data_IF_668998579087
#
_entry.id   IF_668998579087
#
_cell.length_a   1.000
_cell.length_b   1.000
_cell.length_c   1.000
_cell.angle_alpha   90.00
_cell.angle_beta   90.00
_cell.angle_gamma   90.00
#
_symmetry.space_group_name_H-M   'P 1'
#
loop_
_entity.id
_entity.type
_entity.pdbx_description
1 polymer ?
#
# COMPACT_ATOMS: atom_id res chain seq x y z
N UNK A 1 -4.79 31.12 -3.87
CA UNK A 1 -3.18 31.66 -3.60
C UNK A 1 -2.33 30.45 -3.29
N UNK A 2 -1.15 30.48 -3.17
CA UNK A 2 0.21 28.80 -3.68
C UNK A 2 0.07 28.65 -1.92
N UNK A 3 -0.11 27.69 -2.00
CA UNK A 3 0.07 26.85 -0.38
C UNK A 3 0.80 26.01 -0.33
N UNK A 4 1.47 26.39 0.91
CA UNK A 4 2.66 24.81 1.13
C UNK A 4 2.09 24.67 2.57
N UNK A 5 2.23 22.75 2.19
CA UNK A 5 2.05 21.98 3.66
C UNK A 5 3.23 21.35 3.63
N UNK A 6 4.07 21.16 5.15
CA UNK A 6 5.21 20.31 5.28
C UNK A 6 4.54 19.26 5.91
N UNK A 7 4.17 17.48 5.52
CA UNK A 7 3.93 16.63 6.12
C UNK A 7 5.24 16.01 6.63
N UNK A 8 5.54 15.62 8.19
CA UNK A 8 6.22 15.05 8.97
C UNK A 8 6.01 13.26 8.99
N UNK A 9 7.18 12.64 8.35
CA UNK A 9 6.87 10.98 8.02
C UNK A 9 7.59 10.16 8.96
N UNK A 10 6.60 9.47 9.67
CA UNK A 10 8.15 8.07 10.50
C UNK A 10 7.55 7.23 10.15
N UNK A 11 8.52 6.01 9.53
CA UNK A 11 8.27 5.33 9.03
C UNK A 11 7.90 4.43 10.14
N UNK A 12 7.15 3.36 9.47
CA UNK A 12 6.51 1.98 10.48
C UNK A 12 7.38 0.61 10.01
N UNK A 13 7.61 0.43 8.98
CA UNK A 13 8.06 -0.20 8.22
C UNK A 13 9.14 0.20 7.09
N UNK A 14 10.10 -0.78 6.60
CA UNK A 14 11.08 0.01 5.62
C UNK A 14 10.41 0.45 4.08
N UNK A 15 10.60 2.03 4.16
CA UNK A 15 9.85 2.48 3.08
C UNK A 15 11.13 1.97 1.71
N UNK A 16 10.43 1.59 0.21
CA UNK A 16 11.50 1.61 -0.91
C UNK A 16 10.98 2.22 -2.03
N UNK A 17 11.77 3.64 -2.34
CA UNK A 17 11.42 4.43 -3.40
C UNK A 17 12.78 4.03 -4.61
N UNK A 18 12.94 2.97 -5.25
CA UNK A 18 13.53 2.37 -6.33
C UNK A 18 14.28 3.59 -7.24
N UNK A 19 15.47 3.91 -7.29
CA UNK A 19 15.86 5.03 -8.45
C UNK A 19 16.13 3.95 -10.18
N UNK A 20 16.65 4.51 -11.07
CA UNK A 20 16.16 4.23 -12.49
C UNK A 20 16.95 3.42 -12.44
N UNK A 21 17.65 2.38 -11.52
CA UNK A 21 19.14 1.53 -11.41
C UNK A 21 18.10 0.10 -10.29
N UNK A 22 17.23 0.48 -10.22
CA UNK A 22 16.44 -0.28 -8.75
C UNK A 22 16.99 0.04 -7.39
N UNK A 23 17.65 0.98 -7.44
CA UNK A 23 18.34 0.94 -5.86
C UNK A 23 17.58 1.95 -5.07
N UNK A 24 17.91 1.53 -3.50
CA UNK A 24 17.08 2.34 -2.99
C UNK A 24 17.83 3.80 -1.94
N UNK A 25 18.66 4.06 -2.26
CA UNK A 25 20.27 4.90 -1.56
C UNK A 25 19.53 5.93 -0.86
N UNK A 26 18.58 6.76 -1.22
CA UNK A 26 17.74 7.44 -0.91
C UNK A 26 16.40 7.70 -0.91
N UNK A 27 15.12 8.35 -0.53
CA UNK A 27 13.72 8.37 -0.86
C UNK A 27 13.53 9.56 -1.54
N UNK A 28 13.07 9.11 -3.21
CA UNK A 28 12.93 9.66 -4.05
C UNK A 28 11.63 9.98 -4.47
N UNK A 29 11.09 11.36 -4.52
CA UNK A 29 10.09 11.66 -4.81
C UNK A 29 9.26 11.00 -5.97
N UNK A 30 9.57 11.13 -6.47
CA UNK A 30 8.77 9.51 -7.86
C UNK A 30 8.55 8.52 -7.26
N UNK A 31 9.12 7.97 -6.33
CA UNK A 31 8.52 6.97 -6.09
C UNK A 31 7.14 6.83 -5.58
N UNK A 32 7.32 8.06 -4.40
CA UNK A 32 6.09 8.57 -3.39
C UNK A 32 4.58 8.83 -4.49
N UNK A 33 5.36 10.06 -5.62
CA UNK A 33 4.32 10.37 -6.64
C UNK A 33 3.84 9.08 -6.82
N UNK A 34 3.92 8.29 -7.55
CA UNK A 34 4.07 6.81 -8.06
C UNK A 34 2.84 6.24 -7.03
N UNK A 35 3.24 6.42 -5.55
CA UNK A 35 2.51 5.49 -4.81
C UNK A 35 0.69 6.34 -4.50
N UNK A 36 1.14 7.80 -4.61
CA UNK A 36 0.31 8.42 -4.02
C UNK A 36 -0.90 8.04 -5.43
N UNK A 37 -0.58 8.86 -6.41
CA UNK A 37 -1.15 8.21 -7.77
C UNK A 37 -2.43 7.06 -7.94
N UNK A 38 -1.58 5.57 -7.52
CA UNK A 38 -2.19 4.50 -7.55
C UNK A 38 -3.08 4.24 -6.65
N UNK A 39 -2.72 4.92 -5.59
CA UNK A 39 -3.87 5.08 -4.36
C UNK A 39 -5.48 6.11 -4.71
N UNK A 40 -4.68 7.47 -5.31
CA UNK A 40 -5.39 8.32 -5.52
C UNK A 40 -6.44 7.59 -6.77
N UNK A 41 -6.08 7.04 -7.54
CA UNK A 41 -6.36 6.16 -8.82
C UNK A 41 -7.77 5.22 -8.11
N UNK A 42 -7.12 4.46 -7.08
CA UNK A 42 -8.17 3.59 -6.42
C UNK A 42 -9.49 4.11 -5.75
N UNK A 43 -9.15 5.81 -5.08
CA UNK A 43 -10.16 5.98 -4.32
C UNK A 43 -11.36 6.77 -5.24
N UNK A 44 -10.30 7.50 -6.34
CA UNK A 44 -11.57 7.54 -7.24
C UNK A 44 -12.27 7.10 -7.91
N UNK A 45 -12.24 6.23 -8.57
CA UNK A 45 -12.69 4.61 -8.88
C UNK A 45 -13.52 4.10 -7.88
N UNK A 46 -13.20 4.01 -6.59
CA UNK A 46 -14.64 3.78 -5.61
C UNK A 46 -15.26 4.84 -4.71
N UNK A 47 -15.04 5.83 -5.41
CA UNK A 47 -16.07 7.21 -4.74
C UNK A 47 -16.89 7.57 -6.41
N UNK A 48 -17.01 6.33 -7.47
CA UNK A 48 -17.51 6.27 -8.89
C UNK A 48 -16.92 7.01 -9.74
N UNK A 49 -15.91 7.98 -9.54
CA UNK A 49 -15.20 8.67 -10.34
C UNK A 49 -14.43 8.15 -11.48
N UNK A 50 -14.13 8.41 -12.38
CA UNK A 50 -12.89 8.14 -13.42
C UNK A 50 -11.68 8.24 -13.54
N UNK A 51 -10.66 7.29 -13.40
CA UNK A 51 -9.10 7.30 -13.38
C UNK A 51 -8.79 6.48 -14.44
N UNK A 52 -8.40 7.22 -15.69
CA UNK A 52 -7.84 6.31 -16.83
C UNK A 52 -6.98 4.59 -16.22
N UNK A 53 -6.77 4.25 -16.98
CA UNK A 53 -5.59 3.19 -16.67
C UNK A 53 -3.96 3.48 -17.41
N UNK A 54 -3.15 3.58 -16.58
CA UNK A 54 -2.02 4.15 -16.90
C UNK A 54 -1.38 3.60 -17.42
N UNK A 55 -1.50 2.23 -17.82
CA UNK A 55 -0.70 1.42 -18.81
C UNK A 55 -1.07 0.95 -20.12
N UNK A 56 -2.13 2.33 -20.33
CA UNK A 56 -2.51 2.12 -21.72
C UNK A 56 -2.82 3.69 -22.72
N UNK A 57 -2.12 4.84 -21.86
CA UNK A 57 -1.99 5.80 -22.14
C UNK A 57 -2.90 6.39 -22.58
N UNK A 58 -4.39 6.75 -22.11
CA UNK A 58 -5.46 7.08 -22.17
C UNK A 58 -6.03 8.31 -22.32
N UNK A 59 -5.24 9.57 -21.04
CA UNK A 59 -5.40 10.81 -21.13
C UNK A 59 -4.43 11.55 -21.69
N UNK A 60 -4.42 12.45 -22.66
CA UNK A 60 -3.31 13.51 -23.25
C UNK A 60 -5.07 14.65 -23.24
N UNK A 61 -4.09 15.17 -22.88
CA UNK A 61 -4.82 17.17 -22.52
C UNK A 61 -4.63 18.05 -24.21
N UNK A 62 -5.54 18.35 -24.25
CA UNK A 62 -6.28 18.97 -25.75
C UNK A 62 -6.86 20.52 -25.27
N UNK A 63 -6.03 21.59 -25.76
CA UNK A 63 -6.25 22.83 -25.25
C UNK A 63 -7.63 24.09 -25.97
N UNK A 64 -7.62 23.04 -27.22
CA UNK A 64 -9.06 23.76 -28.12
C UNK A 64 -10.33 23.13 -27.73
N UNK A 65 -10.36 21.72 -26.49
CA UNK A 65 -11.70 21.70 -26.03
C UNK A 65 -12.02 22.37 -24.50
N UNK A 66 -10.44 22.59 -24.07
CA UNK A 66 -10.44 22.89 -22.69
C UNK A 66 -10.98 24.70 -23.06
N UNK A 67 -10.78 25.53 -24.10
CA UNK A 67 -11.09 26.97 -24.05
C UNK A 67 -12.64 26.55 -24.52
N UNK A 68 -13.28 25.80 -25.13
CA UNK A 68 -14.56 25.89 -25.87
C UNK A 68 -15.27 25.35 -24.42
N UNK A 69 -15.11 25.00 -23.95
CA UNK A 69 -15.81 24.33 -22.79
C UNK A 69 -16.13 25.27 -21.63
N UNK A 70 -14.69 25.91 -21.31
CA UNK A 70 -14.41 27.61 -20.95
C UNK A 70 -15.46 28.56 -21.10
N UNK A 71 -15.30 29.08 -22.58
CA UNK A 71 -16.39 29.97 -23.02
C UNK A 71 -18.04 29.27 -22.92
N UNK A 72 -17.94 28.22 -22.85
CA UNK A 72 -19.67 27.29 -22.28
C UNK A 72 -19.68 27.70 -21.09
N UNK A 73 -19.26 28.29 -19.71
CA UNK A 73 -19.19 28.58 -18.78
C UNK A 73 -18.98 27.53 -17.92
N UNK A 74 -18.35 26.58 -18.51
CA UNK A 74 -17.82 25.45 -17.27
C UNK A 74 -17.30 25.57 -16.41
N UNK A 75 -17.36 24.51 -15.28
CA UNK A 75 -16.64 24.93 -14.16
C UNK A 75 -15.08 24.35 -14.53
N UNK A 76 -13.79 24.11 -13.72
CA UNK A 76 -12.44 24.36 -14.09
C UNK A 76 -12.74 22.48 -14.56
N UNK A 77 -13.27 21.82 -13.48
CA UNK A 77 -12.63 20.16 -13.63
C UNK A 77 -13.30 19.64 -14.70
N UNK A 78 -15.46 20.40 -14.80
CA UNK A 78 -15.53 19.88 -16.14
C UNK A 78 -14.91 20.31 -17.43
N UNK A 79 -14.50 21.06 -17.34
CA UNK A 79 -13.68 21.83 -18.75
C UNK A 79 -12.41 20.92 -18.97
N UNK A 80 -11.52 20.65 -17.50
CA UNK A 80 -10.22 19.90 -18.28
C UNK A 80 -10.89 18.02 -18.63
N UNK A 81 -12.00 17.55 -17.96
CA UNK A 81 -13.06 16.63 -18.34
C UNK A 81 -12.61 16.73 -19.46
N UNK A 82 -13.53 17.25 -20.23
CA UNK A 82 -14.17 17.36 -21.54
C UNK A 82 -12.62 17.59 -22.34
N UNK A 83 -11.75 18.37 -21.81
CA UNK A 83 -10.15 18.37 -22.76
C UNK A 83 -9.31 16.85 -22.37
N UNK A 84 -9.99 15.96 -21.97
CA UNK A 84 -9.46 14.78 -22.32
C UNK A 84 -8.73 14.14 -20.55
N UNK A 85 -9.13 14.81 -19.66
CA UNK A 85 -8.24 14.26 -18.22
C UNK A 85 -9.17 13.80 -17.48
N UNK A 86 -8.84 12.58 -17.12
CA UNK A 86 -9.85 11.83 -15.78
C UNK A 86 -9.06 12.76 -14.49
N UNK A 87 -9.96 12.56 -13.67
CA UNK A 87 -10.39 13.12 -12.36
C UNK A 87 -8.27 13.35 -11.55
N UNK A 88 -7.83 12.30 -12.07
CA UNK A 88 -6.57 11.91 -11.29
C UNK A 88 -5.64 12.75 -12.14
N UNK A 89 -5.72 12.61 -13.56
CA UNK A 89 -4.76 13.61 -14.15
C UNK A 89 -5.00 14.98 -14.26
N UNK A 90 -6.13 15.67 -13.90
CA UNK A 90 -5.96 16.83 -13.42
C UNK A 90 -5.04 17.06 -12.47
N UNK A 91 -4.86 16.51 -11.66
CA UNK A 91 -3.80 16.55 -10.54
C UNK A 91 -2.77 16.35 -10.58
N UNK A 92 -2.51 14.72 -11.30
CA UNK A 92 -1.38 14.43 -10.86
C UNK A 92 -0.21 14.39 -12.40
N UNK A 93 -1.15 14.97 -13.29
CA UNK A 93 -0.72 15.36 -14.57
C UNK A 93 -0.53 14.34 -15.99
N UNK A 94 -0.60 14.60 -16.96
CA UNK A 94 -0.95 13.92 -18.28
C UNK A 94 -0.38 14.50 -19.61
N UNK A 95 0.02 13.53 -20.32
CA UNK A 95 0.30 14.13 -21.58
C UNK A 95 0.00 15.75 -22.07
N UNK A 96 0.71 16.77 -22.13
CA UNK A 96 0.00 17.93 -22.39
C UNK A 96 -0.93 18.85 -21.38
N UNK A 97 -0.78 18.20 -20.14
CA UNK A 97 -1.08 18.66 -19.03
C UNK A 97 -0.10 18.53 -17.52
N UNK A 98 0.43 19.62 -17.18
CA UNK A 98 1.37 19.57 -15.86
C UNK A 98 0.67 19.29 -14.59
N UNK A 99 1.54 18.59 -13.49
CA UNK A 99 0.33 18.18 -12.02
C UNK A 99 0.56 19.47 -11.29
N UNK A 100 -0.34 19.43 -10.90
CA UNK A 100 -1.04 20.43 -10.05
C UNK A 100 -0.42 21.11 -8.76
N UNK A 101 0.92 20.51 -8.53
CA UNK A 101 1.59 20.63 -7.43
C UNK A 101 3.14 19.59 -7.54
N UNK A 102 3.98 20.46 -6.63
CA UNK A 102 5.19 20.37 -6.42
C UNK A 102 5.24 19.22 -4.85
N UNK A 103 6.02 18.29 -5.07
CA UNK A 103 6.71 17.58 -3.90
C UNK A 103 7.94 17.50 -4.12
N UNK A 104 8.64 17.85 -2.94
CA UNK A 104 9.94 17.82 -2.39
C UNK A 104 10.42 16.90 -1.12
N UNK A 105 11.34 16.03 -0.96
CA UNK A 105 11.48 16.07 0.10
C UNK A 105 12.49 16.66 1.01
N UNK A 106 12.58 16.85 2.54
CA UNK A 106 13.15 17.62 3.58
C UNK A 106 13.68 16.88 4.34
N UNK A 107 14.76 17.33 5.17
CA UNK A 107 15.12 16.33 6.41
C UNK A 107 15.19 14.77 6.46
N UNK A 108 15.31 14.29 5.13
CA UNK A 108 15.73 13.00 5.32
C UNK A 108 16.90 12.63 5.92
N UNK A 109 16.75 12.23 7.05
CA UNK A 109 16.95 11.39 8.71
C UNK A 109 16.99 9.73 8.40
N UNK A 110 16.75 9.32 7.50
CA UNK A 110 16.25 7.84 7.16
C UNK A 110 17.93 6.86 6.91
N UNK A 111 17.62 5.96 7.29
CA UNK A 111 19.04 5.01 7.07
C UNK A 111 18.51 3.48 6.80
N UNK A 112 19.63 3.32 5.77
CA UNK A 112 19.19 2.08 5.44
C UNK A 112 19.07 0.53 6.16
N UNK A 113 17.69 -0.41 6.41
CA UNK A 113 17.34 -0.67 7.51
C UNK A 113 18.21 -1.74 8.18
N UNK A 114 19.52 -2.17 6.69
CA UNK A 114 20.74 -3.13 7.28
C UNK A 114 21.61 -3.18 5.89
N UNK A 115 22.90 -2.90 6.54
CA UNK A 115 23.78 -2.57 5.50
C UNK A 115 24.19 -4.00 4.65
N UNK A 116 25.24 -4.10 3.79
CA UNK A 116 25.56 -5.12 2.86
C UNK A 116 24.94 -5.37 1.52
N UNK A 117 23.85 -4.69 1.57
CA UNK A 117 23.09 -5.52 0.80
C UNK A 117 22.35 -6.86 0.07
N UNK A 118 22.28 -7.26 1.57
CA UNK A 118 22.08 -8.67 2.22
C UNK A 118 20.45 -8.95 2.26
N UNK A 119 20.24 -9.50 0.98
CA UNK A 119 18.83 -9.99 0.93
C UNK A 119 18.30 -11.18 2.13
N UNK A 120 17.48 -10.51 2.84
CA UNK A 120 16.48 -11.77 3.52
C UNK A 120 15.98 -12.40 2.53
N UNK A 121 16.22 -13.66 2.72
CA UNK A 121 15.23 -14.96 2.06
C UNK A 121 14.44 -15.59 3.07
N UNK A 122 13.30 -14.89 3.43
CA UNK A 122 12.13 -15.79 4.37
C UNK A 122 11.23 -16.73 3.92
N UNK A 123 11.66 -18.07 4.08
CA UNK A 123 11.10 -19.32 3.49
C UNK A 123 10.49 -20.34 4.66
N UNK A 124 9.76 -20.31 4.72
CA UNK A 124 8.69 -21.57 5.53
C UNK A 124 9.28 -22.80 5.84
N UNK A 125 8.74 -23.53 6.55
CA UNK A 125 9.59 -25.18 6.44
C UNK A 125 8.64 -25.60 5.30
N UNK A 126 9.52 -26.72 4.74
CA UNK A 126 9.23 -27.59 3.53
C UNK A 126 8.97 -26.63 2.53
N UNK A 127 9.19 -25.68 2.19
CA UNK A 127 9.00 -24.62 1.20
C UNK A 127 10.19 -24.98 -0.10
N UNK A 128 10.46 -24.66 -1.22
CA UNK A 128 11.79 -24.83 -1.80
C UNK A 128 11.72 -23.48 -1.96
N UNK A 129 11.06 -22.29 -2.17
CA UNK A 129 11.16 -20.71 -2.47
C UNK A 129 10.45 -20.23 -1.27
N UNK A 130 11.12 -18.92 -1.67
CA UNK A 130 10.59 -17.99 -0.05
C UNK A 130 10.80 -16.81 -0.88
N UNK A 131 10.38 -15.65 0.56
CA UNK A 131 10.71 -13.73 -0.40
C UNK A 131 10.95 -13.93 0.25
N UNK A 132 11.86 -12.63 -0.87
CA UNK A 132 13.41 -11.82 -0.48
C UNK A 132 12.52 -10.71 -0.32
N UNK A 133 13.38 -10.25 0.75
CA UNK A 133 13.42 -8.77 1.48
C UNK A 133 14.90 -8.28 0.87
N UNK A 134 14.66 -7.09 0.14
CA UNK A 134 15.90 -5.99 0.35
C UNK A 134 15.80 -5.11 1.11
N UNK A 135 17.16 -4.80 1.63
CA UNK A 135 17.08 -3.30 2.63
C UNK A 135 16.69 -1.94 2.27
N UNK A 136 15.37 -1.61 2.58
CA UNK A 136 14.91 -0.35 2.49
C UNK A 136 15.37 0.84 3.41
N UNK A 137 14.83 1.91 3.53
CA UNK A 137 14.38 3.11 4.13
C UNK A 137 14.35 2.70 5.18
N UNK A 138 14.52 3.23 6.81
CA UNK A 138 13.98 3.31 7.86
C UNK A 138 14.09 4.43 8.65
N UNK A 139 13.36 5.87 9.02
CA UNK A 139 13.59 6.89 9.66
C UNK A 139 12.47 7.75 9.59
N UNK A 140 12.41 8.73 9.56
CA UNK A 140 12.00 10.10 9.47
C UNK A 140 12.10 11.06 8.29
N UNK A 141 11.57 11.87 7.40
CA UNK A 141 11.30 12.59 6.44
C UNK A 141 10.43 13.27 6.62
N UNK A 142 10.70 14.83 6.03
CA UNK A 142 9.89 15.69 5.52
C UNK A 142 9.59 15.64 4.28
N UNK A 143 7.84 15.65 3.94
CA UNK A 143 7.33 15.69 2.36
C UNK A 143 6.80 17.20 2.37
N UNK A 144 7.28 18.04 1.55
CA UNK A 144 6.98 19.80 1.51
C UNK A 144 6.26 19.58 -0.03
N UNK A 145 4.66 19.80 0.29
CA UNK A 145 3.40 19.95 -0.65
C UNK A 145 3.23 21.25 -0.90
N UNK A 146 3.77 21.86 -2.11
CA UNK A 146 2.93 23.38 -2.54
C UNK A 146 2.50 23.03 -3.62
N UNK A 147 0.87 23.67 -3.92
CA UNK A 147 0.44 24.11 -4.57
C UNK A 147 -0.87 24.77 -4.58
N UNK A 148 -2.21 24.56 -5.31
CA UNK A 148 -3.60 25.46 -4.69
C UNK A 148 -4.06 24.55 -4.03
N UNK A 149 -5.01 25.53 -3.06
CA UNK A 149 -5.50 25.01 -1.56
C UNK A 149 -6.17 23.62 -1.85
N UNK A 150 -6.98 23.88 -2.68
CA UNK A 150 -8.14 22.94 -3.38
C UNK A 150 -6.63 21.06 -3.76
N UNK A 151 -6.01 22.00 -3.84
CA UNK A 151 -4.81 20.31 -4.56
C UNK A 151 -4.10 19.78 -3.16
N UNK A 152 -4.00 20.59 -2.50
CA UNK A 152 -3.47 20.24 -0.90
C UNK A 152 -4.23 19.60 0.06
N UNK A 153 -5.03 20.25 0.34
CA UNK A 153 -6.13 19.45 0.94
C UNK A 153 -6.88 18.16 0.72
N UNK A 154 -6.70 17.81 -0.75
CA UNK A 154 -7.09 16.33 -1.35
C UNK A 154 -6.04 15.73 -1.47
N UNK A 155 -4.92 16.31 -1.57
CA UNK A 155 -3.82 15.27 -1.09
C UNK A 155 -3.30 15.11 0.24
N UNK A 156 -3.76 15.88 1.24
CA UNK A 156 -3.43 16.17 2.55
C UNK A 156 -4.91 14.95 3.07
N UNK A 157 -5.98 14.78 3.03
CA UNK A 157 -6.63 13.28 2.65
C UNK A 157 -6.66 12.55 2.38
N UNK A 158 -5.54 12.28 0.78
CA UNK A 158 -4.85 11.05 1.32
C UNK A 158 -3.92 10.45 1.93
N UNK A 159 -3.19 11.52 2.08
CA UNK A 159 -1.62 10.98 3.52
C UNK A 159 -2.70 10.48 4.69
N UNK A 160 -3.69 11.25 5.07
CA UNK A 160 -4.79 10.62 5.86
C UNK A 160 -4.84 9.32 5.80
N UNK A 161 -5.61 9.04 4.66
CA UNK A 161 -6.12 7.91 4.35
C UNK A 161 -4.94 7.10 4.10
N UNK A 162 -3.78 7.43 3.48
CA UNK A 162 -3.21 6.93 3.74
C UNK A 162 -1.79 5.84 4.93
N UNK A 163 -2.16 7.05 5.89
CA UNK A 163 -1.63 6.63 6.81
C UNK A 163 -2.13 5.47 8.10
N UNK A 164 -3.54 5.29 7.80
CA UNK A 164 -4.51 4.77 7.97
C UNK A 164 -4.75 3.00 7.60
N UNK A 165 -4.69 3.14 5.84
CA UNK A 165 -4.69 1.98 5.12
C UNK A 165 -3.76 1.60 4.51
N UNK A 166 -2.98 2.66 4.10
CA UNK A 166 -1.84 2.01 2.88
C UNK A 166 -0.80 1.95 3.44
N UNK A 167 -0.02 2.57 2.32
CA UNK A 167 1.41 2.64 2.38
C UNK A 167 2.02 3.66 1.15
N UNK A 168 2.98 4.12 1.62
CA UNK A 168 4.18 4.75 0.31
C UNK A 168 5.31 3.97 -0.29
N UNK A 169 5.67 4.53 -1.14
CA UNK A 169 6.67 3.69 -2.41
C UNK A 169 6.15 2.75 -2.72
N UNK A 170 7.22 1.79 -3.35
CA UNK A 170 6.86 0.34 -3.71
C UNK A 170 7.36 -0.56 -2.80
N UNK A 171 6.71 -2.40 -2.90
CA UNK A 171 7.14 -3.45 -2.59
C UNK A 171 5.86 -3.25 -1.25
N UNK A 172 5.00 -2.93 -1.19
CA UNK A 172 3.99 -3.00 0.04
C UNK A 172 3.59 -4.75 -0.36
N UNK A 173 3.63 -5.10 -1.22
CA UNK A 173 3.37 -6.53 -0.93
C UNK A 173 4.15 -7.44 -0.47
N UNK A 174 4.93 -7.16 -0.15
CA UNK A 174 6.59 -7.45 0.97
C UNK A 174 6.52 -6.72 2.22
N UNK A 175 5.55 -5.72 2.25
CA UNK A 175 5.23 -5.43 3.78
C UNK A 175 6.02 -4.27 3.98
N UNK A 176 6.62 -3.52 2.67
CA UNK A 176 6.88 -1.91 2.90
C UNK A 176 5.93 -0.61 2.84
N UNK A 177 6.94 0.49 3.50
CA UNK A 177 5.48 1.90 3.29
C UNK A 177 4.71 1.97 4.36
N UNK A 178 4.81 1.46 4.81
CA UNK A 178 3.75 1.91 6.11
C UNK A 178 4.48 2.68 6.58
N UNK A 179 3.82 3.83 7.27
CA UNK A 179 3.94 5.14 8.16
C UNK A 179 3.00 5.61 8.93
N UNK A 180 3.54 6.67 9.66
CA UNK A 180 2.47 7.37 10.62
C UNK A 180 2.99 9.01 10.08
N UNK A 181 1.77 9.84 10.27
CA UNK A 181 2.57 11.15 9.92
C UNK A 181 2.39 11.79 11.88
N UNK A 182 3.55 12.68 12.19
CA UNK A 182 3.89 13.06 13.56
C UNK A 182 3.05 14.38 13.73
N UNK A 183 3.21 15.03 12.19
CA UNK A 183 2.27 16.20 12.41
C UNK A 183 0.66 16.41 12.48
N UNK A 184 0.09 15.25 12.71
CA UNK A 184 -1.17 14.74 12.05
C UNK A 184 -2.19 15.83 11.92
N UNK A 185 -2.35 16.90 12.91
CA UNK A 185 -3.49 17.77 13.38
C UNK A 185 -3.44 18.64 12.32
N UNK A 186 -2.18 19.62 11.61
CA UNK A 186 -1.60 20.48 10.95
C UNK A 186 -2.07 19.89 9.34
N UNK A 187 -2.08 18.33 9.20
CA UNK A 187 -2.32 17.59 7.77
C UNK A 187 -3.78 17.92 8.14
N UNK A 188 -4.48 17.30 8.95
CA UNK A 188 -5.80 17.40 9.39
C UNK A 188 -6.78 18.67 9.06
N UNK A 189 -5.87 19.77 9.43
CA UNK A 189 -6.48 21.08 9.06
C UNK A 189 -6.89 21.35 8.33
N UNK A 190 -5.87 21.17 7.01
CA UNK A 190 -5.91 21.33 5.69
C UNK A 190 -6.99 20.30 4.65
N UNK A 191 -6.47 19.17 5.58
CA UNK A 191 -8.13 17.68 4.54
C UNK A 191 -9.24 18.48 4.52
N UNK A 192 -9.64 18.15 3.32
CA UNK A 192 -10.84 18.38 2.69
C UNK A 192 -11.81 16.92 2.28
N UNK A 193 -13.05 17.07 1.94
CA UNK A 193 -13.68 15.32 1.65
C UNK A 193 -13.09 15.08 0.30
N UNK A 194 -12.80 13.75 0.13
CA UNK A 194 -12.68 13.55 -1.23
C UNK A 194 -13.79 12.50 -1.81
N UNK A 195 -13.87 13.50 -2.55
CA UNK A 195 -15.75 13.28 -3.78
C UNK A 195 -15.61 13.01 -4.62
N UNK A 196 -16.43 12.05 -5.08
CA UNK A 196 -16.69 11.98 -6.46
C UNK A 196 -17.87 11.56 -6.93
N UNK A 197 -18.46 11.49 -8.09
CA UNK A 197 -20.14 11.56 -8.75
C UNK A 197 -19.96 10.54 -9.93
N UNK A 198 -20.36 9.86 -10.22
CA UNK A 198 -20.70 8.99 -11.29
C UNK A 198 -20.92 7.43 -10.79
N UNK A 199 -21.56 6.67 -11.64
CA UNK A 199 -21.57 4.93 -11.91
C UNK A 199 -20.98 3.98 -12.25
N UNK A 200 -19.57 4.55 -12.55
CA UNK A 200 -18.70 3.73 -13.47
C UNK A 200 -18.51 2.80 -12.33
N UNK A 201 -18.16 1.78 -12.70
CA UNK A 201 -18.28 0.37 -11.82
C UNK A 201 -16.63 -0.13 -12.95
N UNK A 202 -15.63 0.10 -12.73
CA UNK A 202 -14.29 -0.37 -13.18
C UNK A 202 -14.06 -1.64 -12.41
N UNK A 203 -14.62 -2.90 -12.79
CA UNK A 203 -14.05 -4.05 -12.17
C UNK A 203 -12.93 -5.08 -12.32
N UNK A 204 -12.27 -4.48 -12.80
CA UNK A 204 -11.01 -5.08 -13.31
C UNK A 204 -9.81 -4.45 -12.75
N UNK A 205 -10.17 -2.97 -12.67
CA UNK A 205 -8.97 -2.42 -12.15
C UNK A 205 -8.80 -1.82 -10.48
N UNK A 206 -7.66 -1.47 -9.98
CA UNK A 206 -7.61 -1.51 -8.51
C UNK A 206 -8.72 -0.45 -8.12
N UNK A 207 -10.04 -0.63 -7.49
CA UNK A 207 -10.75 0.31 -7.05
C UNK A 207 -11.49 -0.04 -5.79
N UNK A 208 -11.53 0.98 -4.93
CA UNK A 208 -11.76 0.74 -3.57
C UNK A 208 -12.82 0.14 -3.13
N UNK A 209 -13.89 0.45 -3.69
CA UNK A 209 -15.23 -0.56 -3.64
C UNK A 209 -15.21 -1.99 -3.67
N UNK A 210 -13.91 -2.65 -4.16
CA UNK A 210 -13.72 -3.99 -4.55
C UNK A 210 -12.59 -4.10 -3.40
N UNK A 211 -12.04 -3.45 -2.28
CA UNK A 211 -11.13 -3.64 -1.72
C UNK A 211 -11.27 -4.42 -0.10
N UNK A 212 -10.43 -5.11 0.64
CA UNK A 212 -10.68 -5.28 1.93
C UNK A 212 -9.35 -4.50 2.60
N UNK A 213 -9.84 -4.50 3.88
CA UNK A 213 -8.73 -3.70 5.45
C UNK A 213 -8.65 -4.55 6.29
N UNK A 214 -7.81 -4.65 6.62
CA UNK A 214 -7.51 -5.75 8.04
C UNK A 214 -6.40 -4.64 8.89
N UNK A 215 -6.79 -5.23 10.27
CA UNK A 215 -5.84 -4.70 10.97
C UNK A 215 -5.68 -5.90 12.13
N UNK A 216 -4.64 -6.20 12.54
CA UNK A 216 -4.45 -7.15 13.95
C UNK A 216 -3.67 -6.55 15.19
N UNK A 217 -3.91 -6.34 15.91
CA UNK A 217 -3.24 -5.56 17.27
C UNK A 217 -3.43 -6.42 18.38
N UNK A 218 -2.09 -6.41 19.07
CA UNK A 218 -1.59 -7.61 19.82
C UNK A 218 -0.31 -7.31 20.84
N UNK A 219 -0.46 -8.14 21.87
CA UNK A 219 0.67 -7.93 22.86
C UNK A 219 1.67 -9.10 23.01
N UNK A 220 2.89 -8.94 23.36
CA UNK A 220 3.81 -9.66 23.33
C UNK A 220 4.23 -9.87 24.55
N UNK A 221 4.53 -10.80 25.70
CA UNK A 221 5.26 -10.49 27.09
C UNK A 221 6.65 -10.38 26.60
N UNK A 222 7.03 -11.08 25.46
CA UNK A 222 9.19 -11.01 25.24
C UNK A 222 9.23 -10.40 24.00
N UNK A 223 10.19 -9.98 23.82
CA UNK A 223 10.58 -8.81 23.09
C UNK A 223 11.42 -10.02 21.66
N UNK A 224 11.66 -11.22 22.15
CA UNK A 224 12.04 -12.07 21.55
C UNK A 224 11.19 -13.15 20.76
N UNK A 225 9.79 -13.05 20.55
CA UNK A 225 8.70 -13.68 20.43
C UNK A 225 8.34 -14.16 18.92
N UNK A 226 9.46 -13.13 18.19
CA UNK A 226 9.64 -13.19 16.71
C UNK A 226 10.73 -14.26 16.38
N UNK A 227 11.61 -15.21 17.45
CA UNK A 227 12.65 -16.18 17.07
C UNK A 227 11.74 -17.24 16.94
N UNK A 228 10.54 -17.37 17.67
CA UNK A 228 9.74 -18.71 17.55
C UNK A 228 8.83 -18.77 16.23
N UNK A 229 8.86 -17.64 15.28
CA UNK A 229 7.71 -17.73 14.18
C UNK A 229 8.49 -18.68 13.07
N UNK A 230 8.00 -19.45 13.23
CA UNK A 230 8.31 -20.79 12.18
C UNK A 230 8.56 -19.95 10.10
N UNK A 231 10.14 -20.16 9.54
CA UNK A 231 10.37 -19.34 8.67
C UNK A 231 11.45 -18.09 8.95
N UNK A 232 11.09 -17.31 9.87
CA UNK A 232 12.08 -16.64 10.62
C UNK A 232 13.00 -17.34 11.20
N UNK A 233 12.83 -18.68 12.21
CA UNK A 233 13.95 -19.53 12.36
C UNK A 233 14.85 -19.95 11.36
N UNK A 234 14.78 -20.13 10.29
CA UNK A 234 15.72 -20.55 9.63
C UNK A 234 17.18 -19.35 9.44
N UNK A 235 16.77 -17.90 9.53
CA UNK A 235 17.72 -16.80 9.24
C UNK A 235 18.24 -16.68 10.49
N UNK A 236 17.67 -17.20 11.58
CA UNK A 236 18.48 -17.20 13.14
C UNK A 236 19.93 -18.36 12.92
N UNK A 237 19.68 -19.33 11.75
CA UNK A 237 21.11 -20.24 11.76
C UNK A 237 22.22 -19.35 11.17
N UNK A 238 22.01 -18.34 10.36
CA UNK A 238 23.36 -17.53 9.46
C UNK A 238 23.38 -16.43 10.99
N UNK A 239 24.70 -16.41 11.19
CA UNK A 239 25.06 -15.10 12.08
C UNK A 239 24.83 -13.56 11.52
N UNK A 240 25.09 -13.67 10.37
CA UNK A 240 24.70 -12.17 9.59
C UNK A 240 23.11 -11.77 9.81
N UNK A 241 22.38 -13.08 8.65
CA UNK A 241 20.87 -12.51 9.35
C UNK A 241 20.11 -12.57 10.57
N UNK A 242 20.84 -13.01 11.27
CA UNK A 242 20.11 -13.36 13.12
C UNK A 242 20.42 -11.56 13.32
N UNK A 243 21.71 -11.42 12.87
CA UNK A 243 21.71 -9.84 13.80
C UNK A 243 21.09 -8.97 12.72
N UNK A 244 20.65 -8.87 11.57
CA UNK A 244 19.64 -8.17 10.79
C UNK A 244 18.03 -8.16 11.46
N UNK A 245 17.72 -9.44 11.76
CA UNK A 245 16.36 -9.83 12.55
C UNK A 245 16.77 -9.23 13.51
N UNK A 246 17.17 -9.05 14.64
CA UNK A 246 17.34 -8.86 16.03
C UNK A 246 17.43 -6.87 16.19
N UNK A 247 17.93 -6.56 14.96
CA UNK A 247 18.05 -4.86 15.27
C UNK A 247 16.98 -4.80 14.49
N UNK A 248 16.17 -5.11 13.49
CA UNK A 248 14.81 -5.08 13.15
C UNK A 248 13.63 -4.85 13.96
N UNK A 249 14.01 -6.04 15.23
CA UNK A 249 13.50 -6.19 16.05
C UNK A 249 13.20 -5.32 17.27
N UNK A 250 14.87 -4.76 17.31
CA UNK A 250 14.89 -3.59 18.26
C UNK A 250 14.49 -2.15 18.11
N UNK A 251 14.86 -2.05 16.72
CA UNK A 251 13.67 -0.93 15.66
C UNK A 251 12.21 -1.02 16.06
N UNK A 252 11.85 -1.92 16.87
CA UNK A 252 10.36 -2.22 16.36
C UNK A 252 9.49 -2.78 15.39
N UNK A 253 10.18 -3.70 14.49
CA UNK A 253 9.60 -3.96 13.19
C UNK A 253 9.90 -5.66 13.13
N UNK A 254 9.50 -6.23 12.83
CA UNK A 254 9.42 -7.71 12.31
C UNK A 254 8.58 -8.12 10.54
N UNK A 255 9.81 -8.87 9.90
CA UNK A 255 9.26 -9.20 8.61
C UNK A 255 8.24 -9.99 8.61
N UNK A 256 6.70 -10.45 9.07
CA UNK A 256 5.92 -11.26 9.22
C UNK A 256 5.11 -11.42 8.06
N UNK A 257 5.16 -10.56 6.88
CA UNK A 257 4.36 -10.70 5.98
C UNK A 257 4.84 -11.91 4.99
N UNK A 258 5.56 -12.21 4.60
CA UNK A 258 5.47 -13.87 4.27
C UNK A 258 5.20 -14.71 4.70
N UNK A 259 5.70 -14.37 6.47
CA UNK A 259 5.01 -16.29 6.83
C UNK A 259 3.26 -15.90 6.92
N UNK A 260 2.62 -14.66 7.13
CA UNK A 260 1.57 -14.76 6.60
C UNK A 260 0.70 -15.10 5.70
N UNK A 261 1.58 -14.44 3.76
CA UNK A 261 1.13 -14.86 2.91
C UNK A 261 1.40 -16.24 2.96
N UNK A 262 2.67 -16.94 3.39
CA UNK A 262 2.17 -18.40 3.15
C UNK A 262 1.28 -19.17 4.06
N UNK A 263 1.10 -19.12 5.26
CA UNK A 263 -0.26 -19.52 5.33
C UNK A 263 -1.43 -19.59 4.90
N UNK A 264 -1.90 -18.10 4.27
CA UNK A 264 -2.73 -17.92 3.86
C UNK A 264 -3.08 -18.74 2.33
N UNK A 265 -2.06 -19.09 1.70
CA UNK A 265 -1.58 -19.45 0.66
C UNK A 265 -2.03 -20.93 0.12
N UNK A 266 -1.13 -21.24 1.06
CA UNK A 266 -0.70 -22.87 0.62
C UNK A 266 -1.19 -23.36 2.05
N UNK A 267 -1.77 -23.43 3.00
CA UNK A 267 -2.16 -23.80 4.23
C UNK A 267 -3.62 -23.94 4.52
N UNK A 268 -3.91 -22.36 4.15
CA UNK A 268 -5.45 -22.01 4.72
C UNK A 268 -6.75 -21.48 3.65
N UNK A 269 -6.08 -21.52 2.28
CA UNK A 269 -6.81 -20.52 1.39
C UNK A 269 -6.57 -22.00 0.36
N UNK A 270 -7.41 -23.12 0.39
CA UNK A 270 -7.38 -24.20 0.00
C UNK A 270 -8.41 -23.82 -1.72
N UNK A 271 -7.76 -23.46 -2.60
CA UNK A 271 -8.14 -22.91 -4.13
C UNK A 271 -7.16 -23.33 -4.90
N UNK A 272 -7.70 -23.32 -6.11
CA UNK A 272 -6.64 -23.91 -7.47
C UNK A 272 -5.98 -22.70 -7.53
N UNK A 273 -4.76 -23.13 -8.46
CA UNK A 273 -3.32 -22.37 -8.95
C UNK A 273 -4.03 -21.29 -9.58
N UNK A 274 -4.90 -20.99 -10.30
CA UNK A 274 -5.40 -20.13 -10.96
C UNK A 274 -5.68 -18.66 -9.76
N UNK A 275 -7.02 -19.34 -8.47
CA UNK A 275 -6.90 -18.37 -7.44
C UNK A 275 -5.61 -18.18 -6.85
N UNK A 276 -4.78 -18.95 -6.33
CA UNK A 276 -3.37 -18.60 -5.70
C UNK A 276 -2.85 -17.17 -6.85
N UNK A 277 -2.45 -17.87 -8.12
CA UNK A 277 -1.85 -17.10 -8.88
C UNK A 277 -2.70 -15.22 -8.74
N UNK A 278 -3.69 -15.21 -8.59
CA UNK A 278 -4.54 -14.31 -9.24
C UNK A 278 -4.34 -13.13 -7.68
N UNK A 279 -4.83 -13.59 -6.61
CA UNK A 279 -4.87 -12.56 -5.57
C UNK A 279 -3.25 -12.84 -4.43
N UNK A 280 -2.65 -13.68 -4.64
CA UNK A 280 -0.98 -13.91 -4.08
C UNK A 280 0.11 -13.96 -4.97
N UNK A 281 -0.45 -13.65 -5.98
CA UNK A 281 0.57 -13.80 -7.13
C UNK A 281 1.78 -15.20 -7.43
N UNK A 282 2.49 -14.53 -8.32
CA UNK A 282 3.54 -15.02 -8.46
C UNK A 282 4.98 -14.87 -9.12
N UNK A 283 5.72 -15.52 -9.26
CA UNK A 283 7.38 -14.97 -9.91
C UNK A 283 7.93 -16.07 -10.30
N UNK A 284 6.81 -16.92 -11.18
CA UNK A 284 7.52 -18.11 -11.61
C UNK A 284 8.00 -18.03 -13.39
N UNK A 285 9.34 -18.04 -13.49
CA UNK A 285 9.38 -17.69 -15.18
C UNK A 285 9.50 -16.11 -15.89
N UNK A 286 7.95 -16.25 -16.67
CA UNK A 286 8.04 -15.20 -17.68
C UNK A 286 6.75 -14.87 -16.78
N UNK A 287 6.09 -16.18 -15.69
CA UNK A 287 4.85 -15.76 -15.21
C UNK A 287 4.65 -14.69 -13.64
N UNK A 288 5.32 -13.91 -14.05
CA UNK A 288 5.40 -12.61 -12.98
C UNK A 288 3.92 -11.85 -12.62
N UNK A 289 3.23 -12.41 -11.62
CA UNK A 289 2.38 -11.73 -10.99
C UNK A 289 2.27 -10.86 -9.56
N UNK A 290 2.19 -9.28 -9.59
CA UNK A 290 1.97 -8.92 -8.53
C UNK A 290 0.91 -9.41 -7.25
N UNK A 291 1.39 -9.79 -6.54
CA UNK A 291 0.03 -9.92 -4.99
C UNK A 291 -0.57 -8.89 -5.15
N UNK A 292 -1.92 -9.03 -5.16
CA UNK A 292 -3.07 -8.20 -4.64
C UNK A 292 -3.27 -8.20 -3.40
N UNK A 293 -2.44 -8.89 -2.41
CA UNK A 293 -2.83 -8.04 -0.98
C UNK A 293 -1.65 -7.94 -0.75
N UNK A 294 -1.39 -6.64 0.26
CA UNK A 294 -0.20 -6.17 0.90
C UNK A 294 -0.81 -6.24 2.59
N UNK A 295 0.22 -6.86 3.21
CA UNK A 295 0.30 -7.18 4.59
C UNK A 295 1.70 -5.94 5.31
N UNK A 296 1.59 -5.10 6.42
CA UNK A 296 2.60 -4.92 6.82
C UNK A 296 3.96 -5.76 7.27
N UNK A 297 4.61 -5.35 7.38
CA UNK A 297 5.81 -6.19 9.42
C UNK A 297 4.61 -5.98 10.15
N UNK A 298 5.17 -6.84 11.28
CA UNK A 298 4.89 -6.22 12.67
C UNK A 298 5.71 -5.20 13.09
N UNK A 299 5.12 -4.05 13.51
CA UNK A 299 5.46 -2.94 14.11
C UNK A 299 4.86 -2.44 15.16
N UNK A 300 5.77 -1.72 15.98
CA UNK A 300 5.37 -1.24 17.16
C UNK A 300 4.57 0.08 17.52
N UNK A 301 3.51 0.48 18.24
CA UNK A 301 2.86 1.56 17.80
C UNK A 301 2.36 1.33 19.63
N UNK A 302 3.02 2.14 20.66
CA UNK A 302 2.96 2.20 21.26
C UNK A 302 3.43 1.18 22.41
N UNK A 303 2.71 0.74 23.48
CA UNK A 303 3.37 -0.66 23.54
C UNK A 303 2.46 -2.27 23.11
N UNK A 304 1.87 -1.72 21.71
CA UNK A 304 0.93 -2.75 21.42
C UNK A 304 1.97 -3.25 19.56
N UNK A 305 2.12 -4.05 19.47
CA UNK A 305 2.40 -4.71 17.79
C UNK A 305 1.33 -4.83 17.05
N UNK A 306 1.45 -3.72 15.79
CA UNK A 306 0.77 -4.21 15.05
C UNK A 306 0.68 -4.52 13.40
N UNK A 307 0.11 -5.47 12.74
CA UNK A 307 -0.06 -5.96 11.84
C UNK A 307 -1.11 -5.43 10.82
N UNK A 308 -1.39 -4.60 9.61
CA UNK A 308 -2.19 -4.06 8.49
C UNK A 308 -1.96 -4.29 7.34
N UNK A 309 -3.01 -4.01 6.37
CA UNK A 309 -3.12 -4.60 5.31
C UNK A 309 -4.45 -4.57 4.73
N UNK A 310 -4.02 -4.68 3.04
CA UNK A 310 -5.51 -4.68 2.29
C UNK A 310 -5.11 -5.35 1.07
N UNK A 311 -6.32 -5.91 0.88
CA UNK A 311 -6.28 -6.37 -0.43
C UNK A 311 -7.11 -6.13 -1.41
N UNK A 312 -6.61 -5.48 -2.61
CA UNK A 312 -7.59 -5.29 -4.22
C UNK A 312 -8.24 -6.57 -4.65
N UNK A 313 -9.61 -6.65 -4.63
CA UNK A 313 -10.18 -7.82 -5.10
C UNK A 313 -10.89 -7.55 -6.57
N UNK A 314 -10.08 -6.73 -6.80
CA UNK A 314 -10.89 -6.10 -8.72
C UNK A 314 -11.17 -8.23 -9.53
N UNK A 315 -12.19 -7.87 -10.11
CA UNK A 315 -12.24 -8.81 -10.71
C UNK A 315 -11.17 -9.49 -12.05
N UNK A 316 -11.24 -10.19 -12.17
CA UNK A 316 -9.53 -11.08 -13.28
C UNK A 316 -10.00 -10.37 -14.54
N UNK A 317 -8.82 -9.29 -14.63
CA UNK A 317 -9.33 -8.75 -15.69
C UNK A 317 -9.28 -9.46 -17.04
N UNK A 318 -9.01 -10.06 -17.42
CA UNK A 318 -8.52 -10.98 -19.25
C UNK A 318 -9.55 -12.16 -19.12
N UNK A 319 -9.30 -12.40 -20.60
CA UNK A 319 -10.25 -14.01 -20.81
C UNK A 319 -9.29 -15.24 -19.93
N UNK A 320 -8.47 -15.01 -20.11
CA UNK A 320 -7.30 -16.03 -19.75
C UNK A 320 -6.66 -16.12 -18.18
N UNK A 321 -7.51 -15.16 -17.25
CA UNK A 321 -7.43 -15.14 -16.30
C UNK A 321 -8.79 -15.51 -15.41
N UNK A 322 -10.04 -15.89 -16.46
CA UNK A 322 -11.17 -15.72 -15.89
C UNK A 322 -10.66 -16.69 -14.92
N UNK A 323 -11.56 -16.57 -13.73
CA UNK A 323 -11.28 -17.78 -12.49
C UNK A 323 -13.15 -17.92 -12.32
N UNK A 324 -13.28 -19.36 -12.73
CA UNK A 324 -14.59 -20.23 -12.58
C UNK A 324 -15.32 -19.56 -11.07
N UNK A 325 -15.05 -19.36 -9.92
CA UNK A 325 -15.55 -18.92 -8.89
C UNK A 325 -14.94 -17.59 -8.34
N UNK A 326 -14.84 -16.97 -8.63
CA UNK A 326 -14.13 -15.58 -8.03
C UNK A 326 -14.88 -14.82 -6.50
N UNK A 327 -16.40 -15.24 -6.70
CA UNK A 327 -17.01 -14.46 -5.87
C UNK A 327 -17.02 -15.51 -4.15
N UNK A 328 -16.67 -16.42 -4.47
CA UNK A 328 -16.38 -17.54 -3.35
C UNK A 328 -15.10 -17.45 -3.18
N UNK A 329 -13.88 -17.44 -4.16
CA UNK A 329 -12.91 -17.31 -3.41
C UNK A 329 -12.54 -16.23 -2.86
N UNK A 330 -13.13 -15.13 -3.02
CA UNK A 330 -12.91 -13.91 -2.12
C UNK A 330 -13.62 -14.21 -0.94
N UNK A 331 -15.11 -14.75 -0.88
CA UNK A 331 -15.68 -14.77 0.33
C UNK A 331 -14.74 -15.70 1.28
N UNK A 332 -13.99 -16.77 0.77
CA UNK A 332 -13.48 -17.97 1.77
C UNK A 332 -11.85 -17.16 2.24
N UNK A 333 -11.79 -16.35 1.58
CA UNK A 333 -10.35 -15.27 1.89
C UNK A 333 -10.81 -14.54 2.96
N UNK A 334 -11.65 -13.60 3.13
CA UNK A 334 -12.18 -12.82 4.22
C UNK A 334 -12.50 -13.49 5.41
N UNK A 335 -12.74 -14.97 5.17
CA UNK A 335 -13.56 -15.75 5.99
C UNK A 335 -12.04 -16.34 6.91
N UNK A 336 -10.96 -16.17 6.25
CA UNK A 336 -9.44 -16.52 6.23
C UNK A 336 -8.87 -15.54 7.57
N UNK A 337 -9.09 -14.37 6.92
CA UNK A 337 -8.39 -13.30 7.69
C UNK A 337 -8.95 -12.87 8.55
N UNK A 338 -11.01 -12.84 8.96
CA UNK A 338 -11.34 -13.07 10.32
C UNK A 338 -11.25 -13.93 10.84
N UNK A 339 -10.60 -15.26 10.72
CA UNK A 339 -10.17 -16.47 11.15
C UNK A 339 -9.13 -16.07 12.39
N UNK A 340 -9.35 -15.80 14.01
CA UNK A 340 -8.23 -15.28 15.01
C UNK A 340 -7.57 -16.50 15.12
N UNK A 341 -7.48 -17.97 15.04
CA UNK A 341 -7.25 -18.77 15.03
C UNK A 341 -6.06 -19.14 13.85
N UNK A 342 -6.16 -18.33 12.49
CA UNK A 342 -5.16 -18.38 12.02
C UNK A 342 -3.71 -16.87 12.13
N UNK A 343 -4.66 -16.02 12.68
CA UNK A 343 -3.57 -14.85 13.29
C UNK A 343 -2.65 -15.64 14.10
N UNK A 344 -3.39 -16.28 15.11
CA UNK A 344 -2.77 -17.31 16.43
C UNK A 344 -1.60 -17.96 15.95
N UNK A 345 -1.64 -18.89 14.66
CA UNK A 345 -0.74 -19.79 14.61
C UNK A 345 0.35 -18.92 13.91
N UNK A 346 -0.22 -17.91 12.60
CA UNK A 346 1.23 -17.03 11.88
C UNK A 346 1.98 -16.52 13.16
N UNK A 347 1.70 -16.02 14.29
CA UNK A 347 2.50 -14.86 15.17
C UNK A 347 2.63 -15.59 15.71
N UNK A 348 2.49 -17.55 16.45
CA UNK A 348 2.60 -17.35 17.61
C UNK A 348 2.22 -17.10 18.61
N UNK A 349 0.56 -16.31 18.41
CA UNK A 349 0.44 -15.50 19.66
C UNK A 349 -0.69 -16.85 21.03
N UNK A 350 -0.26 -18.15 20.47
CA UNK A 350 -0.92 -19.02 21.81
C UNK A 350 -0.22 -18.44 23.17
N UNK A 351 1.14 -18.51 23.25
CA UNK A 351 1.67 -17.84 24.07
C UNK A 351 1.28 -16.43 24.88
N UNK A 352 0.45 -14.92 23.79
CA UNK A 352 -0.06 -13.74 24.08
C UNK A 352 -0.81 -13.33 23.85
N UNK A 353 -2.04 -12.32 24.26
CA UNK A 353 -3.12 -11.86 23.78
C UNK A 353 -3.26 -11.17 22.67
N UNK A 354 -4.10 -11.61 21.45
CA UNK A 354 -4.50 -10.78 20.67
C UNK A 354 -5.68 -10.01 21.21
N UNK A 355 -5.40 -8.62 20.87
CA UNK A 355 -6.27 -7.40 21.65
C UNK A 355 -7.37 -7.30 20.41
N UNK A 356 -7.04 -7.05 19.77
CA UNK A 356 -8.30 -6.59 18.59
C UNK A 356 -7.97 -7.23 17.00
N UNK A 357 -8.95 -7.24 15.82
CA UNK A 357 -8.86 -7.80 14.51
C UNK A 357 -9.81 -7.45 14.29
N UNK A 358 -9.57 -6.21 13.12
CA UNK A 358 -10.75 -5.67 12.38
C UNK A 358 -10.63 -6.01 10.78
N UNK A 359 -11.56 -6.61 10.50
CA UNK A 359 -11.92 -6.72 8.88
C UNK A 359 -13.23 -5.77 7.92
N UNK A 360 -12.58 -4.93 7.25
CA UNK A 360 -13.50 -3.93 6.83
C UNK A 360 -13.42 -4.60 5.26
N UNK A 361 -14.65 -4.57 4.98
CA UNK A 361 -15.09 -4.99 3.14
C UNK A 361 -15.84 -4.08 2.43
N UNK A 362 -16.52 -2.62 3.26
CA UNK A 362 -17.26 -1.62 2.43
C UNK A 362 -16.34 -0.55 2.63
N UNK A 363 -16.03 0.35 1.26
CA UNK A 363 -15.20 1.54 1.54
C UNK A 363 -15.97 2.54 2.42
N UNK A 364 -17.19 2.45 2.26
CA UNK A 364 -17.79 3.79 3.92
C UNK A 364 -17.23 3.17 5.24
N UNK A 365 -16.77 2.23 5.62
CA UNK A 365 -16.06 2.02 6.95
C UNK A 365 -14.85 2.45 7.06
N UNK A 366 -14.25 2.61 5.73
CA UNK A 366 -13.06 3.46 5.76
C UNK A 366 -12.87 4.32 5.00
N UNK A 367 -13.92 4.99 4.77
CA UNK A 367 -13.43 6.49 4.09
C UNK A 367 -14.42 7.46 5.28
N UNK A 368 -14.62 6.90 6.64
CA UNK A 368 -15.13 7.83 7.65
C UNK A 368 -14.33 8.21 8.59
N UNK A 369 -12.55 8.42 8.23
CA UNK A 369 -11.61 8.78 8.93
C UNK A 369 -10.80 10.26 7.90
#
# INVERSE_FOLDING_TARGET
MGETLTISIRTLTPIWTGDVNGQCSEIKETGIIGSMRWWYEAIVRGLGGYACDPSKHECSFEIDKYENAKKLGKNEHESLKDAGLCVVCQIFGATGWKRQFNLSISKDETKESWSDNIILNVRPPQRSHGWFLSPGRSGRFEIILQGESAVIGRLSSLFLFLESWGALGAKSQLGYGFFKITNRDEVQDRAIPLSESGNKDEKYLPNLSHWLFFSCHFKQQHNDWWTWIEGLQRLLGDRKTAVILSQLANQGMVPVSPILKNLWRFEKWDVEYPGKRWLLGTSKGNDRVRSKVAVSWAYREGDDWVVRGWGSLAEPGKPKEKIPDYPEYIRKFKEILKDKSVWRKALNLDSFSLKELQVFSEKEDVLKL
#
